data_IF_354145955523
#
_entry.id   IF_354145955523
#
_cell.length_a   1.000
_cell.length_b   1.000
_cell.length_c   1.000
_cell.angle_alpha   90.00
_cell.angle_beta   90.00
_cell.angle_gamma   90.00
#
_symmetry.space_group_name_H-M   'P 1'
#
loop_
_entity.id
_entity.type
_entity.pdbx_description
1 polymer ?
#
# COMPACT_ATOMS: atom_id res chain seq x y z
N UNK A 1 -26.55 -3.52 -7.25
CA UNK A 1 -26.61 -5.17 -7.52
C UNK A 1 -28.11 -5.22 -7.64
N UNK A 2 -29.40 -4.81 -7.05
CA UNK A 2 -30.85 -5.36 -7.21
C UNK A 2 -31.36 -4.90 -8.55
N UNK A 3 -31.03 -3.84 -9.73
CA UNK A 3 -31.68 -3.46 -10.76
C UNK A 3 -32.42 -4.41 -12.08
N UNK A 4 -30.87 -5.09 -12.23
CA UNK A 4 -31.55 -5.93 -13.88
C UNK A 4 -31.86 -6.96 -12.93
N UNK A 5 -31.45 -7.87 -11.63
CA UNK A 5 -32.37 -8.69 -11.06
C UNK A 5 -33.89 -8.34 -10.77
N UNK A 6 -33.92 -7.07 -10.41
CA UNK A 6 -35.35 -6.53 -10.16
C UNK A 6 -36.51 -6.53 -11.74
N UNK A 7 -35.51 -6.03 -12.51
CA UNK A 7 -36.12 -5.89 -13.92
C UNK A 7 -36.47 -7.42 -14.79
N UNK A 8 -35.63 -8.24 -14.09
CA UNK A 8 -36.15 -10.00 -14.28
C UNK A 8 -36.91 -10.09 -13.58
N UNK A 9 -37.40 -9.59 -12.42
CA UNK A 9 -38.39 -9.90 -11.23
C UNK A 9 -39.94 -9.19 -11.92
N UNK A 10 -39.97 -7.90 -12.35
CA UNK A 10 -40.66 -6.96 -12.57
C UNK A 10 -41.34 -7.55 -14.44
N UNK A 11 -40.37 -8.15 -14.77
CA UNK A 11 -41.38 -8.30 -15.84
C UNK A 11 -42.06 -9.52 -15.69
N UNK A 12 -42.28 -10.62 -15.10
CA UNK A 12 -43.03 -11.55 -14.90
C UNK A 12 -44.53 -11.44 -14.83
N UNK A 13 -44.39 -10.47 -13.22
CA UNK A 13 -45.67 -10.04 -13.49
C UNK A 13 -46.69 -9.09 -14.80
N UNK A 14 -45.70 -8.20 -15.18
CA UNK A 14 -45.91 -7.38 -16.21
C UNK A 14 -46.14 -7.83 -17.55
N UNK A 15 -45.85 -9.87 -18.51
CA UNK A 15 -45.97 -10.45 -18.86
C UNK A 15 -47.43 -11.09 -18.32
N UNK A 16 -47.67 -11.35 -17.34
CA UNK A 16 -48.72 -11.91 -16.75
C UNK A 16 -49.84 -11.39 -17.32
N UNK A 17 -49.94 -9.81 -16.84
CA UNK A 17 -51.06 -8.52 -17.26
C UNK A 17 -50.79 -8.19 -18.99
N UNK A 18 -49.96 -8.86 -19.33
CA UNK A 18 -50.23 -8.33 -21.00
C UNK A 18 -50.82 -9.79 -21.46
N UNK A 19 -50.68 -10.65 -21.17
CA UNK A 19 -51.23 -12.06 -21.63
C UNK A 19 -52.97 -12.01 -21.25
N UNK A 20 -52.75 -11.90 -19.75
CA UNK A 20 -54.15 -11.73 -19.07
C UNK A 20 -55.53 -10.70 -20.21
N UNK A 21 -54.35 -9.61 -20.39
CA UNK A 21 -55.57 -7.98 -21.32
C UNK A 21 -55.87 -8.40 -22.52
N UNK A 22 -54.43 -9.54 -23.51
CA UNK A 22 -54.31 -9.23 -25.18
C UNK A 22 -54.59 -10.77 -25.44
N UNK A 23 -55.00 -11.89 -24.47
CA UNK A 23 -54.83 -13.30 -24.89
C UNK A 23 -53.67 -13.73 -25.72
N UNK A 24 -52.67 -12.69 -25.58
CA UNK A 24 -51.15 -13.32 -26.28
C UNK A 24 -50.42 -14.36 -24.75
N UNK A 25 -49.30 -14.99 -25.60
CA UNK A 25 -48.51 -16.09 -24.93
C UNK A 25 -47.29 -15.50 -24.71
N UNK A 26 -46.66 -14.34 -24.06
CA UNK A 26 -45.84 -13.79 -23.73
C UNK A 26 -44.81 -14.08 -22.48
N UNK A 27 -45.93 -14.33 -21.17
CA UNK A 27 -45.49 -15.27 -20.43
C UNK A 27 -44.76 -16.68 -20.51
N UNK A 28 -45.16 -17.20 -21.30
CA UNK A 28 -44.63 -18.62 -21.70
C UNK A 28 -43.22 -18.47 -22.43
N UNK A 29 -43.14 -17.29 -23.86
CA UNK A 29 -41.76 -17.20 -24.09
C UNK A 29 -41.09 -16.58 -22.93
N UNK A 30 -41.64 -15.91 -22.32
CA UNK A 30 -40.51 -15.17 -21.25
C UNK A 30 -39.68 -16.45 -20.34
N UNK A 31 -41.02 -16.99 -19.88
CA UNK A 31 -39.98 -18.65 -18.85
C UNK A 31 -39.81 -19.46 -19.63
N UNK A 32 -39.83 -19.68 -20.97
CA UNK A 32 -38.81 -20.27 -21.81
C UNK A 32 -37.75 -19.87 -21.93
N UNK A 33 -37.33 -18.15 -22.38
CA UNK A 33 -36.20 -17.80 -22.27
C UNK A 33 -35.38 -17.58 -21.40
N UNK A 34 -36.14 -17.23 -20.35
CA UNK A 34 -35.44 -17.37 -18.73
C UNK A 34 -34.89 -18.98 -18.53
N UNK A 35 -35.86 -20.24 -18.93
CA UNK A 35 -35.13 -21.52 -18.68
C UNK A 35 -33.76 -21.79 -19.46
N UNK A 36 -33.24 -20.80 -20.84
CA UNK A 36 -32.54 -21.73 -21.05
C UNK A 36 -31.74 -20.41 -21.11
N UNK A 37 -31.90 -19.65 -20.62
CA UNK A 37 -30.65 -18.29 -20.69
C UNK A 37 -30.09 -18.11 -18.93
N UNK A 38 -30.50 -18.77 -18.10
CA UNK A 38 -30.59 -18.10 -16.94
C UNK A 38 -28.63 -18.54 -16.44
N UNK A 39 -28.37 -19.62 -17.03
CA UNK A 39 -27.39 -19.86 -16.31
C UNK A 39 -25.88 -18.59 -17.10
N UNK A 40 -26.53 -18.66 -17.99
CA UNK A 40 -25.36 -16.74 -19.21
C UNK A 40 -26.11 -15.74 -18.06
N UNK A 41 -27.26 -15.39 -18.10
CA UNK A 41 -27.45 -14.74 -17.26
C UNK A 41 -27.09 -13.83 -16.28
N UNK A 42 -26.70 -15.29 -15.43
CA UNK A 42 -25.99 -15.13 -13.81
C UNK A 42 -24.37 -15.12 -14.03
N UNK A 43 -23.83 -15.74 -14.86
CA UNK A 43 -22.68 -15.35 -15.25
C UNK A 43 -22.03 -13.55 -15.60
N UNK A 44 -22.96 -13.43 -16.61
CA UNK A 44 -22.70 -12.23 -16.82
C UNK A 44 -22.97 -10.98 -15.33
N UNK A 45 -24.10 -11.44 -14.60
CA UNK A 45 -23.97 -10.79 -13.42
C UNK A 45 -22.76 -10.94 -12.30
N UNK A 46 -22.01 -11.81 -12.44
CA UNK A 46 -21.09 -12.68 -11.82
C UNK A 46 -20.26 -12.17 -12.44
N UNK A 47 -20.00 -11.76 -13.79
CA UNK A 47 -18.31 -11.12 -14.33
C UNK A 47 -18.71 -9.72 -13.62
N UNK A 48 -19.48 -9.00 -13.69
CA UNK A 48 -19.99 -7.61 -13.54
C UNK A 48 -19.56 -7.43 -12.38
N UNK A 49 -19.84 -8.42 -11.16
CA UNK A 49 -19.90 -8.18 -9.56
C UNK A 49 -18.37 -8.48 -9.61
N UNK A 50 -17.76 -9.09 -9.80
CA UNK A 50 -16.29 -9.48 -9.38
C UNK A 50 -15.24 -8.91 -10.37
N UNK A 51 -15.57 -8.60 -11.27
CA UNK A 51 -14.18 -8.32 -12.11
C UNK A 51 -13.92 -7.07 -11.63
N UNK A 52 -14.35 -5.74 -11.34
CA UNK A 52 -14.21 -4.71 -11.20
C UNK A 52 -13.12 -4.80 -9.58
N UNK A 53 -13.89 -5.88 -8.38
CA UNK A 53 -12.81 -5.82 -7.32
C UNK A 53 -11.38 -6.26 -7.70
N UNK A 54 -11.80 -6.80 -8.56
CA UNK A 54 -10.22 -7.62 -8.75
C UNK A 54 -8.87 -6.40 -9.32
N UNK A 55 -9.28 -5.59 -9.96
CA UNK A 55 -8.34 -4.37 -10.26
C UNK A 55 -8.22 -3.73 -9.56
N UNK A 56 -8.95 -3.07 -8.69
CA UNK A 56 -8.38 -2.77 -7.68
C UNK A 56 -7.25 -2.89 -6.26
N UNK A 57 -7.36 -4.47 -6.36
CA UNK A 57 -6.51 -5.47 -5.83
C UNK A 57 -5.25 -5.13 -5.63
N UNK A 58 -4.68 -4.82 -6.90
CA UNK A 58 -3.15 -4.28 -6.93
C UNK A 58 -2.74 -2.86 -6.40
N UNK A 59 -3.49 -1.63 -6.02
CA UNK A 59 -3.45 -0.85 -5.78
C UNK A 59 -3.21 -1.30 -3.88
N UNK A 60 -3.90 -1.78 -3.56
CA UNK A 60 -3.79 -2.79 -2.08
C UNK A 60 -2.12 -3.60 -1.79
N UNK A 61 -2.00 -4.10 -3.08
CA UNK A 61 -0.74 -4.45 -2.45
C UNK A 61 0.65 -3.95 -3.24
N UNK A 62 0.59 -2.81 -3.80
CA UNK A 62 1.06 -1.73 -3.75
C UNK A 62 1.45 -1.12 -2.58
N UNK A 63 0.45 -0.32 -1.70
CA UNK A 63 0.00 -0.21 -0.12
C UNK A 63 0.90 -1.27 0.90
N UNK A 64 0.94 -2.53 0.37
CA UNK A 64 1.90 -3.12 1.09
C UNK A 64 2.92 -3.29 1.02
N UNK A 65 3.51 -3.27 -0.11
CA UNK A 65 4.89 -3.48 -0.53
C UNK A 65 5.47 -1.88 0.05
N UNK A 66 4.61 -0.82 -0.04
CA UNK A 66 5.05 0.26 0.53
C UNK A 66 5.70 0.59 1.83
N UNK A 67 4.34 0.10 2.54
CA UNK A 67 4.55 -0.41 4.02
C UNK A 67 5.62 -1.11 4.63
N UNK A 68 5.80 -2.32 3.68
CA UNK A 68 7.03 -3.43 3.83
C UNK A 68 8.41 -2.36 3.77
N UNK A 69 8.30 -2.01 2.63
CA UNK A 69 9.58 -1.20 2.16
C UNK A 69 10.20 0.02 3.48
N UNK A 70 9.18 0.49 3.62
CA UNK A 70 9.01 2.04 4.42
C UNK A 70 9.79 1.07 5.94
N UNK A 71 8.64 -0.17 6.48
CA UNK A 71 9.21 -0.75 8.11
C UNK A 71 10.92 -1.34 7.72
N UNK A 72 11.54 -1.79 6.78
CA UNK A 72 12.30 -2.27 6.68
C UNK A 72 13.32 -1.53 6.71
N UNK A 73 13.39 -0.59 6.07
CA UNK A 73 14.41 1.05 5.91
C UNK A 73 14.52 1.49 7.01
N UNK A 74 13.04 1.53 8.05
CA UNK A 74 13.42 1.73 9.14
C UNK A 74 14.25 1.08 10.14
N UNK A 75 14.06 0.01 10.05
CA UNK A 75 14.90 -1.30 10.96
C UNK A 75 16.14 -1.35 10.29
N UNK A 76 16.40 -1.11 8.95
CA UNK A 76 17.92 -1.03 8.81
C UNK A 76 18.85 -0.05 9.20
N UNK A 77 18.14 0.85 9.64
CA UNK A 77 18.72 2.19 10.58
C UNK A 77 18.44 2.01 12.69
N UNK A 78 17.72 1.15 12.47
CA UNK A 78 17.35 1.13 14.06
C UNK A 78 18.68 1.09 14.72
N UNK A 79 20.29 0.64 14.96
CA UNK A 79 21.01 0.90 15.84
C UNK A 79 22.00 1.98 15.03
N UNK A 80 21.37 3.22 14.32
CA UNK A 80 22.48 4.39 13.89
C UNK A 80 21.64 5.43 14.39
N UNK A 81 22.62 6.26 14.71
CA UNK A 81 22.41 7.59 15.41
C UNK A 81 21.79 8.43 14.08
N UNK A 82 20.86 8.25 12.81
CA UNK A 82 20.54 8.91 12.14
C UNK A 82 19.01 8.31 11.68
N UNK A 83 18.20 10.01 11.42
CA UNK A 83 17.10 9.33 10.56
C UNK A 83 16.68 8.82 9.54
N UNK A 84 16.48 7.64 9.19
CA UNK A 84 16.51 6.60 8.08
C UNK A 84 15.96 7.83 6.78
N UNK A 85 16.75 7.57 5.78
CA UNK A 85 16.69 8.49 4.28
C UNK A 85 14.81 8.28 4.11
N UNK A 86 14.43 7.39 3.70
CA UNK A 86 13.24 7.23 3.26
C UNK A 86 12.31 7.98 4.35
N UNK A 87 12.23 8.22 5.78
CA UNK A 87 11.35 9.01 6.39
C UNK A 87 11.68 10.26 6.38
N UNK A 88 12.71 10.56 6.35
CA UNK A 88 13.27 11.87 5.75
C UNK A 88 12.01 12.28 4.34
N UNK A 89 12.32 11.24 3.68
CA UNK A 89 11.71 12.16 2.12
C UNK A 89 10.47 11.70 2.40
N UNK A 90 9.25 11.04 3.82
CA UNK A 90 8.06 11.11 3.73
C UNK A 90 7.98 11.82 4.69
N UNK A 91 8.62 12.67 5.47
CA UNK A 91 8.25 13.40 6.50
C UNK A 91 8.21 15.15 5.61
N UNK A 92 9.31 15.26 4.47
CA UNK A 92 9.09 16.32 3.84
C UNK A 92 8.30 16.40 2.79
N UNK A 93 8.22 15.64 2.08
CA UNK A 93 7.12 15.04 1.29
C UNK A 93 5.89 14.00 1.12
N UNK A 94 5.25 14.71 2.37
CA UNK A 94 4.07 13.67 2.71
C UNK A 94 3.25 12.74 1.76
N UNK A 95 3.32 11.41 1.71
CA UNK A 95 2.84 10.96 0.47
C UNK A 95 1.69 10.54 0.50
N UNK A 96 0.89 11.05 -0.58
CA UNK A 96 -0.62 10.54 -1.06
C UNK A 96 -1.33 8.79 -1.02
N UNK A 97 -2.21 9.04 -1.29
CA UNK A 97 -2.81 7.14 -1.10
C UNK A 97 -2.21 6.51 -2.83
N UNK A 98 -2.08 5.71 -3.16
CA UNK A 98 -1.61 4.87 -4.69
C UNK A 98 -2.31 5.09 -5.10
N UNK A 99 -3.85 4.66 -4.43
CA UNK A 99 -5.12 4.71 -5.44
C UNK A 99 -5.28 5.86 -5.85
N UNK A 100 -5.50 5.74 -7.14
CA UNK A 100 -5.69 7.70 -7.91
C UNK A 100 -7.34 7.83 -7.75
N UNK A 101 -7.55 8.00 -6.33
CA UNK A 101 -8.94 8.25 -6.26
C UNK A 101 -9.03 9.75 -5.02
N UNK A 102 -9.63 10.56 -5.10
CA UNK A 102 -9.76 11.78 -3.84
C UNK A 102 -10.20 11.28 -2.52
N UNK A 103 -11.09 10.61 -2.71
CA UNK A 103 -11.34 9.03 -1.27
C UNK A 103 -10.36 8.88 -0.37
N UNK A 104 -9.68 7.61 -1.22
CA UNK A 104 -8.62 7.08 -0.74
C UNK A 104 -7.34 8.21 -0.46
N UNK A 105 -7.42 9.13 -1.27
CA UNK A 105 -5.99 10.08 -0.71
C UNK A 105 -6.32 10.96 0.84
N UNK A 106 -7.48 10.96 0.55
CA UNK A 106 -8.14 11.81 1.75
C UNK A 106 -8.09 10.66 3.27
N UNK A 107 -8.33 9.32 2.86
CA UNK A 107 -8.53 8.58 3.99
C UNK A 107 -7.19 7.64 4.05
N UNK A 108 -6.57 7.99 3.71
CA UNK A 108 -5.00 7.38 3.57
C UNK A 108 -4.21 7.31 4.85
N UNK A 109 -3.93 5.93 5.20
CA UNK A 109 -3.46 6.45 6.75
C UNK A 109 -1.91 6.20 6.50
N UNK A 110 -0.99 6.13 5.23
CA UNK A 110 0.43 5.65 5.66
C UNK A 110 1.20 6.37 5.94
N UNK A 111 0.79 8.03 5.98
CA UNK A 111 1.44 9.66 5.97
C UNK A 111 1.83 9.41 8.05
N UNK A 112 0.51 8.89 8.75
CA UNK A 112 0.00 8.86 10.22
C UNK A 112 1.15 7.51 10.86
N UNK A 113 1.41 6.75 9.88
CA UNK A 113 2.45 5.47 10.51
C UNK A 113 3.63 6.25 10.09
N UNK A 114 4.24 6.73 8.96
CA UNK A 114 5.13 7.52 9.11
C UNK A 114 5.72 8.57 10.02
N UNK A 115 5.04 9.24 10.82
CA UNK A 115 4.48 10.53 11.62
C UNK A 115 4.79 9.62 12.95
N UNK A 116 3.94 8.33 13.46
CA UNK A 116 4.03 8.10 14.64
C UNK A 116 5.30 7.52 14.81
N UNK A 117 5.75 6.83 13.61
CA UNK A 117 7.19 6.12 13.65
C UNK A 117 8.15 7.13 14.21
N UNK A 118 8.04 8.11 13.37
CA UNK A 118 9.16 9.74 13.76
C UNK A 118 8.48 10.13 15.37
N UNK A 119 7.49 10.12 15.70
CA UNK A 119 7.23 10.77 17.19
C UNK A 119 7.60 9.52 18.26
N UNK A 120 7.71 8.53 18.06
CA UNK A 120 8.02 7.20 19.16
C UNK A 120 9.59 7.89 19.17
N UNK A 121 10.37 8.29 18.38
CA UNK A 121 11.69 8.05 18.28
C UNK A 121 12.33 10.01 18.70
N UNK A 122 11.38 10.58 18.14
CA UNK A 122 12.53 12.08 17.85
C UNK A 122 12.73 12.37 18.95
N UNK A 123 12.45 12.22 20.05
CA UNK A 123 12.92 12.59 21.83
C UNK A 123 13.33 11.57 22.50
N UNK A 124 13.77 10.22 21.85
CA UNK A 124 14.48 9.57 22.56
C UNK A 124 15.84 9.17 22.47
N UNK A 125 16.67 9.87 23.81
CA UNK A 125 17.97 9.26 23.11
C UNK A 125 18.22 7.85 22.95
N UNK A 126 18.90 7.78 22.04
CA UNK A 126 18.86 6.42 21.53
C UNK A 126 20.50 5.80 21.74
N UNK A 127 20.77 4.77 21.94
CA UNK A 127 22.47 4.02 22.26
C UNK A 127 22.46 3.44 20.58
N UNK A 128 23.56 3.58 20.16
CA UNK A 128 23.37 3.31 18.33
C UNK A 128 25.19 2.10 18.87
N UNK A 129 25.17 1.64 18.01
CA UNK A 129 26.45 0.24 18.27
C UNK A 129 26.83 0.80 16.89
N UNK A 130 26.49 0.95 15.43
CA UNK A 130 27.11 1.18 14.70
C UNK A 130 26.48 2.76 13.47
N UNK A 131 27.41 3.22 13.02
CA UNK A 131 27.51 3.96 12.07
C UNK A 131 26.84 3.96 10.85
N UNK A 132 26.88 2.70 10.09
CA UNK A 132 26.81 2.12 9.03
C UNK A 132 25.14 1.43 9.52
N UNK A 133 24.54 1.76 8.44
CA UNK A 133 22.95 0.89 8.43
C UNK A 133 23.35 -0.11 8.18
N UNK A 134 22.41 -1.29 8.28
CA UNK A 134 22.87 -2.38 7.78
C UNK A 134 22.27 -3.15 6.16
N UNK A 135 22.76 -4.02 5.34
CA UNK A 135 21.86 -4.06 3.92
C UNK A 135 20.36 -3.84 3.90
N UNK A 136 20.39 -3.74 2.59
CA UNK A 136 18.87 -3.00 2.08
C UNK A 136 18.32 -4.28 2.02
N UNK A 137 17.06 -4.74 2.52
CA UNK A 137 16.03 -6.00 2.12
C UNK A 137 16.08 -5.91 0.27
N UNK A 138 15.97 -7.07 0.04
CA UNK A 138 15.59 -7.85 -1.08
C UNK A 138 14.63 -7.53 -1.71
N UNK A 139 14.48 -7.51 -2.91
CA UNK A 139 13.11 -6.87 -3.19
C UNK A 139 12.38 -7.78 -2.89
N UNK A 140 11.87 -9.27 -2.96
CA UNK A 140 11.58 -10.62 -2.55
C UNK A 140 10.86 -10.07 -1.20
N UNK A 141 11.82 -9.26 0.22
CA UNK A 141 11.69 -9.42 1.31
C UNK A 141 10.08 -7.70 1.41
N UNK A 142 10.62 -7.20 0.61
CA UNK A 142 9.71 -6.39 0.16
C UNK A 142 8.38 -6.63 -0.34
N UNK A 143 8.23 -7.36 -0.96
CA UNK A 143 6.66 -7.99 -1.23
C UNK A 143 6.49 -8.84 -0.24
N UNK A 144 7.25 -9.61 0.79
CA UNK A 144 6.70 -10.52 1.31
C UNK A 144 6.23 -11.93 0.87
N UNK A 145 6.67 -12.98 1.43
CA UNK A 145 6.45 -14.49 1.14
C UNK A 145 5.04 -14.49 1.14
N UNK A 146 4.39 -13.91 1.88
CA UNK A 146 2.66 -13.84 1.98
C UNK A 146 2.23 -13.72 0.64
N UNK A 147 2.62 -12.55 0.16
CA UNK A 147 2.02 -12.21 -1.40
C UNK A 147 2.59 -13.01 -2.44
N UNK A 148 3.59 -13.35 -2.27
CA UNK A 148 4.57 -14.31 -3.39
C UNK A 148 3.41 -15.18 -3.14
N UNK A 149 3.42 -16.13 -1.75
CA UNK A 149 2.71 -17.81 -2.27
C UNK A 149 0.99 -17.39 -2.48
N UNK A 150 0.60 -15.91 -2.21
CA UNK A 150 -0.98 -15.49 -2.55
C UNK A 150 -0.77 -15.48 -4.02
N UNK A 151 0.14 -14.70 -4.91
CA UNK A 151 0.05 -14.47 -6.22
C UNK A 151 0.47 -16.08 -7.02
N UNK A 152 1.29 -17.02 -6.24
CA UNK A 152 1.16 -18.33 -6.86
C UNK A 152 -0.02 -19.28 -6.38
N UNK A 153 -0.71 -19.33 -6.10
CA UNK A 153 -2.40 -19.55 -5.52
C UNK A 153 -2.91 -19.12 -6.13
N UNK A 154 -3.44 -17.69 -6.97
CA UNK A 154 -4.23 -16.91 -7.91
C UNK A 154 -3.84 -17.42 -9.13
N UNK A 155 -2.67 -17.90 -9.43
CA UNK A 155 -1.87 -18.75 -10.70
C UNK A 155 -2.51 -19.69 -11.09
N UNK A 156 -1.74 -20.31 -9.98
CA UNK A 156 -2.07 -22.29 -10.26
C UNK A 156 -3.38 -22.53 -10.01
N UNK A 157 -4.40 -22.21 -8.90
CA UNK A 157 -5.92 -22.77 -9.07
C UNK A 157 -6.69 -22.45 -10.16
N UNK A 158 -6.79 -21.63 -10.68
CA UNK A 158 -7.48 -22.20 -12.44
C UNK A 158 -7.03 -22.88 -13.20
N UNK A 159 -5.60 -22.95 -13.15
CA UNK A 159 -5.02 -24.17 -14.17
C UNK A 159 -5.36 -25.36 -13.63
N UNK A 160 -4.95 -25.85 -12.26
CA UNK A 160 -5.73 -26.62 -11.59
C UNK A 160 -7.86 -26.98 -12.20
N UNK A 161 -8.23 -25.92 -11.49
CA UNK A 161 -9.51 -26.05 -12.18
C UNK A 161 -9.74 -26.72 -13.43
N UNK A 162 -9.27 -26.08 -14.45
CA UNK A 162 -9.49 -25.99 -15.83
C UNK A 162 -8.98 -28.06 -16.24
N UNK A 163 -7.67 -27.75 -15.36
CA UNK A 163 -6.93 -29.75 -15.72
C UNK A 163 -7.87 -30.19 -15.30
N UNK A 164 -8.84 -30.35 -14.09
CA UNK A 164 -9.59 -30.62 -13.26
C UNK A 164 -11.12 -31.13 -14.25
N UNK A 165 -11.72 -29.96 -14.56
CA UNK A 165 -12.89 -29.99 -15.84
C UNK A 165 -12.43 -30.94 -16.54
N UNK A 166 -11.64 -30.75 -17.73
CA UNK A 166 -11.37 -30.88 -19.02
C UNK A 166 -10.40 -32.39 -18.68
N UNK A 167 -9.77 -32.62 -18.02
CA UNK A 167 -8.90 -34.38 -17.61
C UNK A 167 -9.46 -34.79 -17.11
N UNK A 168 -10.38 -34.89 -16.31
CA UNK A 168 -10.33 -35.51 -14.72
C UNK A 168 -11.99 -35.67 -15.05
N UNK A 169 -12.90 -34.43 -15.46
CA UNK A 169 -14.46 -34.67 -15.38
C UNK A 169 -14.75 -35.23 -17.00
N UNK A 170 -13.76 -34.98 -18.04
CA UNK A 170 -14.38 -34.99 -19.26
C UNK A 170 -15.22 -34.06 -19.91
N UNK A 171 -16.05 -32.60 -18.89
CA UNK A 171 -17.02 -31.94 -19.00
C UNK A 171 -16.57 -30.53 -20.01
N UNK A 172 -17.46 -30.20 -20.50
CA UNK A 172 -17.41 -29.29 -21.26
C UNK A 172 -17.13 -27.49 -20.60
N UNK A 173 -16.60 -26.85 -20.40
CA UNK A 173 -16.72 -25.70 -19.30
C UNK A 173 -17.59 -24.76 -19.74
N UNK A 174 -18.66 -24.91 -21.02
CA UNK A 174 -19.49 -24.05 -21.11
C UNK A 174 -20.80 -24.53 -21.16
N UNK A 175 -21.07 -25.66 -20.63
CA UNK A 175 -21.88 -26.38 -20.02
C UNK A 175 -22.37 -26.16 -18.48
N UNK A 176 -23.29 -26.34 -17.98
CA UNK A 176 -24.06 -26.87 -16.71
C UNK A 176 -23.05 -25.99 -15.54
N UNK A 177 -22.46 -26.41 -14.45
CA UNK A 177 -21.87 -25.66 -12.90
C UNK A 177 -20.36 -25.67 -13.70
N UNK A 178 -19.42 -26.08 -14.48
CA UNK A 178 -18.64 -25.65 -15.02
C UNK A 178 -18.60 -24.10 -15.48
N UNK A 179 -19.93 -23.51 -16.14
CA UNK A 179 -19.59 -22.47 -16.69
C UNK A 179 -20.17 -21.20 -15.86
N UNK A 180 -21.14 -21.55 -14.77
CA UNK A 180 -21.37 -20.73 -13.22
C UNK A 180 -19.87 -20.70 -12.63
N UNK A 181 -18.83 -21.53 -12.71
CA UNK A 181 -17.59 -21.55 -11.64
C UNK A 181 -16.67 -20.86 -12.73
N UNK A 182 -16.45 -20.88 -14.31
CA UNK A 182 -15.80 -20.19 -14.61
C UNK A 182 -15.32 -18.72 -14.56
N UNK A 183 -16.27 -17.87 -14.19
CA UNK A 183 -16.24 -16.32 -13.74
C UNK A 183 -15.09 -16.38 -12.57
N UNK A 184 -15.40 -17.11 -11.98
CA UNK A 184 -14.39 -17.04 -10.28
C UNK A 184 -13.22 -17.34 -10.61
N UNK A 185 -13.31 -18.45 -11.58
CA UNK A 185 -11.76 -19.08 -11.84
C UNK A 185 -10.36 -17.68 -12.67
N UNK A 186 -11.36 -17.22 -13.65
CA UNK A 186 -10.85 -16.25 -14.49
C UNK A 186 -10.70 -15.23 -13.50
N UNK A 187 -11.85 -14.63 -12.58
CA UNK A 187 -11.28 -13.81 -12.06
C UNK A 187 -10.15 -13.70 -11.05
N UNK A 188 -9.81 -15.06 -10.72
CA UNK A 188 -8.90 -15.38 -9.54
C UNK A 188 -7.32 -15.35 -10.65
N UNK A 189 -7.87 -15.92 -11.85
CA UNK A 189 -6.46 -15.61 -12.41
C UNK A 189 -5.88 -14.33 -12.97
N UNK A 190 -7.34 -13.40 -13.08
CA UNK A 190 -6.70 -12.17 -13.25
C UNK A 190 -6.25 -11.26 -11.91
N UNK A 191 -6.85 -11.69 -10.99
CA UNK A 191 -6.00 -11.22 -9.67
C UNK A 191 -4.77 -11.78 -9.84
N UNK A 192 -4.45 -12.55 -9.94
CA UNK A 192 -2.62 -13.31 -10.09
C UNK A 192 -1.88 -12.17 -11.18
N UNK A 193 -2.73 -12.02 -12.54
CA UNK A 193 -2.18 -10.95 -13.04
C UNK A 193 -1.96 -9.76 -12.42
N UNK A 194 -2.93 -9.06 -12.01
CA UNK A 194 -2.60 -7.58 -11.41
C UNK A 194 -1.71 -8.03 -9.94
N UNK A 195 -1.38 -8.91 -9.18
CA UNK A 195 -0.45 -8.84 -8.10
C UNK A 195 0.96 -8.58 -9.43
N UNK A 196 0.91 -9.66 -10.26
CA UNK A 196 2.67 -9.44 -11.09
C UNK A 196 2.54 -7.95 -11.02
N UNK A 197 1.37 -7.10 -12.08
CA UNK A 197 1.48 -6.16 -12.37
C UNK A 197 1.90 -4.98 -11.45
N UNK A 198 1.71 -5.17 -9.98
CA UNK A 198 1.98 -4.53 -8.83
C UNK A 198 3.38 -4.28 -8.33
N UNK A 199 3.94 -5.66 -8.68
CA UNK A 199 5.13 -5.89 -8.33
C UNK A 199 5.88 -5.54 -8.98
N UNK A 200 5.96 -5.25 -10.61
CA UNK A 200 6.39 -4.93 -11.52
C UNK A 200 6.50 -2.95 -11.88
N UNK A 201 5.47 -2.70 -11.60
CA UNK A 201 5.10 -1.35 -11.08
C UNK A 201 5.82 -0.69 -10.19
N UNK A 202 6.03 -1.54 -8.74
CA UNK A 202 6.65 -0.92 -7.03
C UNK A 202 7.71 -1.21 -7.43
N UNK A 203 8.78 -0.89 -7.75
CA UNK A 203 10.19 -1.19 -8.26
C UNK A 203 10.97 -0.20 -6.76
N UNK A 204 11.39 -1.16 -5.88
CA UNK A 204 11.97 -0.39 -4.61
C UNK A 204 13.54 0.20 -5.12
N UNK A 205 14.03 -0.39 -6.27
CA UNK A 205 15.04 0.29 -6.90
C UNK A 205 15.32 1.99 -7.53
N UNK A 206 13.64 2.52 -7.81
CA UNK A 206 13.37 3.89 -7.66
C UNK A 206 13.85 4.35 -6.47
N UNK A 207 13.49 3.48 -5.45
CA UNK A 207 14.09 4.62 -4.20
C UNK A 207 14.91 5.45 -4.13
N UNK A 208 16.20 4.61 -4.41
CA UNK A 208 17.67 5.68 -4.12
C UNK A 208 17.82 6.79 -5.51
N UNK A 209 16.82 7.01 -6.67
CA UNK A 209 16.46 8.10 -7.45
C UNK A 209 15.98 9.07 -6.56
N UNK A 210 14.82 8.51 -5.82
CA UNK A 210 13.93 9.51 -5.27
C UNK A 210 14.24 10.06 -4.18
N UNK A 211 15.57 9.50 -3.39
CA UNK A 211 15.95 9.88 -1.97
C UNK A 211 17.45 11.21 -2.83
N UNK A 212 17.66 10.61 -3.80
CA UNK A 212 18.76 11.52 -4.38
C UNK A 212 18.12 13.00 -5.15
N UNK A 213 17.22 12.68 -5.59
CA UNK A 213 16.23 13.88 -6.43
C UNK A 213 15.62 14.61 -5.77
N UNK A 214 15.43 13.87 -4.06
CA UNK A 214 14.95 14.87 -2.64
C UNK A 214 15.76 15.22 -1.79
N UNK A 215 17.24 14.99 -2.22
CA UNK A 215 18.05 15.12 -1.45
C UNK A 215 17.54 14.80 0.12
N UNK A 216 17.63 13.75 0.50
CA UNK A 216 17.17 12.96 1.55
C UNK A 216 18.26 11.64 1.57
N UNK A 217 19.10 11.88 0.85
CA UNK A 217 20.82 10.86 0.80
C UNK A 217 21.33 11.17 2.06
N UNK A 218 21.66 12.71 2.95
CA UNK A 218 22.34 13.28 3.20
C UNK A 218 22.00 12.58 4.81
N UNK A 219 23.29 12.32 5.42
CA UNK A 219 22.97 11.85 6.78
C UNK A 219 22.43 13.12 7.63
N UNK A 220 21.35 12.67 8.25
CA UNK A 220 20.40 13.48 9.27
C UNK A 220 20.40 12.89 10.60
N UNK A 221 21.09 13.55 11.97
CA UNK A 221 21.16 13.16 13.14
C UNK A 221 19.47 13.42 13.69
N UNK A 222 19.25 12.82 14.55
CA UNK A 222 17.85 12.95 15.27
C UNK A 222 17.76 14.34 15.96
N UNK A 223 18.87 14.77 16.49
CA UNK A 223 19.47 16.26 16.91
C UNK A 223 18.75 17.16 15.96
N UNK A 224 19.84 17.31 14.41
CA UNK A 224 18.86 17.81 13.58
C UNK A 224 17.39 17.72 13.27
N UNK A 225 16.63 16.94 13.36
CA UNK A 225 15.11 16.83 13.07
C UNK A 225 14.27 17.23 14.14
N UNK A 226 15.20 17.87 14.86
CA UNK A 226 14.29 18.67 15.81
C UNK A 226 13.86 20.34 15.47
N UNK A 227 12.56 20.94 15.90
CA UNK A 227 11.85 21.38 15.91
C UNK A 227 12.43 23.17 15.30
N UNK A 228 13.40 22.86 16.14
CA UNK A 228 14.32 24.58 16.22
C UNK A 228 15.09 24.33 15.05
N UNK A 229 15.63 23.16 14.49
CA UNK A 229 16.52 23.13 12.94
C UNK A 229 15.99 23.25 11.64
N UNK A 230 16.71 23.69 10.87
CA UNK A 230 15.92 23.36 9.65
C UNK A 230 15.26 23.01 9.08
N UNK A 231 15.60 21.02 9.36
CA UNK A 231 15.36 20.35 9.25
C UNK A 231 13.76 20.00 9.66
N UNK A 232 13.95 20.20 10.57
CA UNK A 232 12.62 19.93 11.79
C UNK A 232 11.59 21.01 11.23
N UNK A 233 11.99 22.52 11.24
CA UNK A 233 11.19 23.44 10.44
C UNK A 233 10.70 23.21 9.03
N UNK A 234 11.22 22.22 8.30
CA UNK A 234 10.81 21.87 6.72
C UNK A 234 9.51 20.96 7.35
N UNK A 235 10.13 19.76 8.62
CA UNK A 235 8.52 18.48 8.55
C UNK A 235 7.26 19.30 9.33
N UNK A 236 7.69 20.54 9.82
CA UNK A 236 6.26 21.12 10.38
C UNK A 236 5.91 22.28 9.20
N UNK A 237 6.09 22.43 8.35
CA UNK A 237 6.01 23.42 7.32
C UNK A 237 5.01 22.40 6.25
N UNK A 238 5.76 20.67 6.08
CA UNK A 238 5.16 19.73 5.27
C UNK A 238 3.89 19.26 5.70
N UNK A 239 3.77 19.33 7.37
CA UNK A 239 2.86 18.72 7.59
C UNK A 239 1.64 19.80 7.69
N UNK A 240 1.51 20.97 7.35
CA UNK A 240 0.70 22.07 7.63
C UNK A 240 -0.13 22.14 6.44
N UNK A 241 0.94 22.10 5.47
CA UNK A 241 0.73 22.33 3.68
C UNK A 241 -0.13 20.75 3.36
N UNK A 242 0.24 19.37 4.06
CA UNK A 242 -0.97 18.52 3.60
C UNK A 242 -2.10 18.17 4.58
N UNK A 243 -1.96 18.62 5.83
CA UNK A 243 -3.17 18.84 5.99
C UNK A 243 -3.71 19.99 5.34
N UNK A 244 -3.91 21.13 5.12
CA UNK A 244 -4.27 22.08 3.89
C UNK A 244 -4.84 21.51 3.13
N UNK A 245 -3.94 20.55 2.30
CA UNK A 245 -4.42 20.11 1.09
C UNK A 245 -5.01 18.68 0.86
N UNK A 246 -5.56 17.94 2.07
CA UNK A 246 -6.51 16.86 2.64
C UNK A 246 -7.52 17.66 2.73
N UNK A 247 -7.35 18.55 3.79
CA UNK A 247 -8.63 19.64 3.88
C UNK A 247 -9.33 19.74 2.90
N UNK A 248 -8.68 20.26 1.98
CA UNK A 248 -9.16 21.31 0.51
C UNK A 248 -9.90 19.84 -0.26
N UNK A 249 -9.45 19.08 -0.22
CA UNK A 249 -9.98 17.26 -1.06
C UNK A 249 -11.00 17.42 -0.33
N UNK A 250 -11.23 17.34 1.20
CA UNK A 250 -12.17 16.70 1.53
C UNK A 250 -13.27 17.86 1.45
N UNK A 251 -13.34 18.87 1.48
CA UNK A 251 -14.18 19.86 1.07
C UNK A 251 -15.10 20.03 -0.56
N UNK A 252 -13.79 19.61 -1.25
CA UNK A 252 -14.29 19.92 -2.50
C UNK A 252 -15.43 18.03 -2.76
N UNK A 253 -14.64 17.16 -2.30
CA UNK A 253 -15.65 15.97 -2.70
C UNK A 253 -16.94 16.33 -2.00
N UNK A 254 -17.53 16.57 -1.22
CA UNK A 254 -18.37 17.19 0.14
C UNK A 254 -19.36 18.65 -1.04
N UNK A 255 -18.77 19.33 -1.57
CA UNK A 255 -19.12 19.99 -2.08
C UNK A 255 -19.34 21.34 -1.78
N UNK A 256 -18.08 21.56 -0.55
CA UNK A 256 -18.74 22.63 0.45
C UNK A 256 -17.71 23.93 0.42
N UNK A 257 -17.72 25.08 0.77
CA UNK A 257 -16.69 26.33 0.24
C UNK A 257 -15.51 25.77 1.12
N UNK A 258 -14.36 26.67 0.07
CA UNK A 258 -13.26 26.14 0.91
C UNK A 258 -12.96 26.95 1.77
N UNK A 259 -12.33 27.37 2.64
CA UNK A 259 -11.96 28.36 3.92
C UNK A 259 -10.75 29.09 3.46
N UNK A 260 -10.72 30.19 3.76
CA UNK A 260 -9.39 31.29 3.51
C UNK A 260 -8.30 30.83 4.71
N UNK A 261 -8.46 29.76 5.83
CA UNK A 261 -7.94 29.80 6.98
C UNK A 261 -8.11 28.33 7.20
N UNK A 262 -7.30 27.47 7.26
CA UNK A 262 -7.68 25.80 7.91
C UNK A 262 -7.62 25.73 9.31
N UNK A 263 -8.26 25.43 9.63
CA UNK A 263 -8.31 25.08 11.64
C UNK A 263 -7.78 24.00 11.31
N UNK A 264 -6.87 23.29 12.43
CA UNK A 264 -6.96 22.09 12.80
C UNK A 264 -7.80 20.94 12.12
N UNK A 265 -7.25 20.00 11.59
CA UNK A 265 -7.71 18.90 11.18
C UNK A 265 -8.20 17.78 12.40
N UNK A 266 -9.33 17.40 12.85
CA UNK A 266 -9.78 16.20 13.51
C UNK A 266 -10.28 15.03 12.18
N UNK A 267 -9.50 14.69 11.09
CA UNK A 267 -9.43 13.46 10.91
C UNK A 267 -8.64 12.29 11.15
N UNK A 268 -9.19 11.11 11.59
CA UNK A 268 -8.81 10.32 12.17
C UNK A 268 -7.67 9.50 11.61
N UNK A 269 -7.77 9.50 10.06
CA UNK A 269 -7.03 9.01 9.00
C UNK A 269 -5.29 9.90 9.10
N UNK A 270 -5.58 11.06 9.70
CA UNK A 270 -4.38 11.90 9.14
C UNK A 270 -3.40 11.98 10.47
N UNK A 271 -2.38 11.83 10.30
CA UNK A 271 -1.46 12.55 11.23
C UNK A 271 -1.40 13.54 12.31
N UNK A 272 -1.32 12.76 13.74
CA UNK A 272 -1.13 13.69 14.57
C UNK A 272 0.24 14.76 14.41
N UNK A 273 0.12 15.88 15.39
CA UNK A 273 1.72 16.89 14.79
C UNK A 273 3.12 15.88 14.90
N UNK A 274 3.64 16.19 14.42
CA UNK A 274 5.18 15.19 14.50
C UNK A 274 5.86 15.73 15.41
N UNK A 275 5.62 16.42 16.84
CA UNK A 275 6.89 16.49 17.60
C UNK A 275 5.34 16.75 19.07
N UNK A 276 6.05 15.19 19.84
CA UNK A 276 4.83 14.69 21.07
C UNK A 276 5.09 15.99 22.12
N UNK A 277 6.39 16.70 21.91
CA UNK A 277 6.38 18.33 22.88
C UNK A 277 6.58 19.59 22.77
N UNK A 278 6.48 20.51 22.91
CA UNK A 278 6.82 21.66 22.72
C UNK A 278 8.21 22.40 23.10
N UNK A 279 9.15 21.36 24.46
CA UNK A 279 9.82 21.86 25.22
C UNK A 279 11.04 20.79 24.51
N UNK A 280 12.25 21.03 23.88
CA UNK A 280 13.46 20.16 23.58
C UNK A 280 13.45 19.43 24.89
N UNK A 281 13.95 17.82 24.76
CA UNK A 281 14.51 17.44 25.67
C UNK A 281 15.54 17.91 26.30
N UNK A 282 16.10 17.49 27.34
CA UNK A 282 17.74 18.48 28.40
C UNK A 282 18.74 17.88 27.72
N UNK A 283 18.33 16.26 27.18
CA UNK A 283 19.82 15.50 26.63
C UNK A 283 19.73 16.42 25.36
N UNK A 284 18.91 17.01 24.34
CA UNK A 284 19.62 17.37 22.85
C UNK A 284 20.66 18.61 23.15
N UNK A 285 20.99 19.12 24.26
CA UNK A 285 22.53 19.70 24.09
C UNK A 285 23.65 18.94 24.30
N UNK A 286 23.37 17.35 25.05
CA UNK A 286 24.68 16.70 25.10
C UNK A 286 24.58 15.73 24.41
N UNK A 287 23.56 15.83 22.79
CA UNK A 287 23.67 14.58 21.78
C UNK A 287 24.95 14.82 21.11
N UNK A 288 25.58 16.37 20.80
CA UNK A 288 26.60 16.18 19.62
C UNK A 288 27.90 15.73 20.46
N UNK A 289 28.34 16.37 21.30
CA UNK A 289 29.16 15.62 22.32
C UNK A 289 29.00 14.35 22.69
N UNK A 290 28.03 13.16 22.83
CA UNK A 290 27.61 12.06 22.93
C UNK A 290 27.83 11.68 21.94
N UNK A 291 27.51 11.73 20.52
CA UNK A 291 27.82 11.38 19.33
C UNK A 291 29.04 11.55 18.67
N UNK A 292 30.18 12.20 18.92
CA UNK A 292 31.05 12.90 18.75
C UNK A 292 32.09 11.66 19.56
N UNK A 293 31.68 11.49 20.82
CA UNK A 293 32.31 10.62 21.68
C UNK A 293 32.28 9.16 21.45
N UNK A 294 30.87 8.79 21.06
CA UNK A 294 30.66 7.47 20.73
C UNK A 294 30.70 6.72 19.33
N UNK A 295 31.45 8.22 18.71
CA UNK A 295 31.38 7.86 17.21
C UNK A 295 32.88 7.24 17.04
N UNK A 296 34.07 8.06 17.64
CA UNK A 296 35.45 8.18 18.10
C UNK A 296 35.64 6.38 18.79
N UNK A 297 34.27 6.22 19.38
CA UNK A 297 35.01 5.00 20.00
C UNK A 297 34.66 3.46 19.59
N UNK A 298 33.61 3.63 18.20
CA UNK A 298 33.56 2.35 17.37
C UNK A 298 34.43 2.59 15.91
N UNK A 299 34.65 3.72 15.83
CA UNK A 299 35.70 4.09 14.86
C UNK A 299 36.99 3.34 15.44
N UNK A 300 37.94 3.73 16.39
CA UNK A 300 38.60 2.81 17.00
C UNK A 300 38.69 1.40 17.36
N UNK A 301 37.34 1.21 17.71
CA UNK A 301 37.06 -0.58 17.91
C UNK A 301 37.38 -1.67 16.38
N UNK A 302 36.94 -0.70 15.15
CA UNK A 302 36.92 -1.17 13.89
C UNK A 302 38.26 -1.32 13.30
N UNK A 303 38.90 -0.06 13.67
CA UNK A 303 40.79 -0.08 13.23
C UNK A 303 40.96 -0.75 14.25
N UNK A 304 40.73 -1.67 15.16
CA UNK A 304 41.62 -3.37 16.31
C UNK A 304 41.86 -4.06 15.27
N UNK A 305 40.28 -4.28 15.29
CA UNK A 305 39.55 -5.40 14.43
C UNK A 305 40.39 -5.74 12.83
N UNK A 306 40.89 -4.71 11.76
CA UNK A 306 41.14 -5.13 10.95
C UNK A 306 42.60 -5.35 10.98
N UNK A 307 43.21 -4.69 12.12
CA UNK A 307 44.95 -4.83 12.29
C UNK A 307 45.40 -6.35 12.70
N UNK A 308 44.04 -6.92 13.06
CA UNK A 308 44.36 -8.38 13.36
C UNK A 308 44.33 -9.70 11.91
N UNK A 309 43.72 -8.96 10.88
CA UNK A 309 43.82 -9.76 9.84
C UNK A 309 45.52 -10.24 9.32
N UNK A 310 45.93 -11.57 9.78
CA UNK A 310 47.35 -12.13 9.30
C UNK A 310 46.83 -11.99 7.63
N UNK A 311 47.64 -11.73 6.61
CA UNK A 311 47.91 -11.38 5.48
C UNK A 311 48.88 -12.97 5.33
N UNK A 312 48.74 -13.42 4.25
CA UNK A 312 49.45 -15.13 4.15
C UNK A 312 49.77 -14.64 2.94
N UNK A 313 51.11 -14.79 2.61
CA UNK A 313 52.18 -14.17 1.89
C UNK A 313 52.32 -15.22 0.79
N UNK A 314 51.68 -14.44 -0.75
CA UNK A 314 51.34 -15.00 -1.82
C UNK A 314 52.55 -16.76 -2.06
N UNK A 315 52.38 -17.60 -2.13
CA UNK A 315 53.75 -18.17 -2.69
C UNK A 315 53.83 -18.56 -4.08
N UNK A 316 54.45 -17.70 -4.70
CA UNK A 316 55.30 -17.72 -5.79
C UNK A 316 55.58 -19.02 -6.11
#
# INVERSE_FOLDING_TARGET
MFKPVLIILVLFPVCLLVDYFNGTRWLAGYTQFIREWWNLLLVLLLCKTIFPKAKNYKYDIMEDMRVNQYLAEIQRYFNTPYVPPIMLLYLKNPPGSIRPTDYAYINDTFYRLVVNSFRDRVYVLQDFDSIEPWSRPTYFDVIGIKNITKCLLYLLVPFIWIFFVHFILEQSMLKDWPLLTLPFTLATFQRGLFMIEAFIKFNPLRLDRELKENDCMIQVTWRDAFPDREVGITFVRAYYLEMERRQRCELTIQGLTIPDHFPEWKNPHFAPFPYPSKTIPSWGSEYEPYYEKKSMELNTQLSTKNSNVVSFPKIN
#
